data_IF_450000883902
#
_entry.id   IF_450000883902
#
_cell.length_a   1.000
_cell.length_b   1.000
_cell.length_c   1.000
_cell.angle_alpha   90.00
_cell.angle_beta   90.00
_cell.angle_gamma   90.00
#
_symmetry.space_group_name_H-M   'P 1'
#
loop_
_entity.id
_entity.type
_entity.pdbx_description
1 polymer ?
#
# COMPACT_ATOMS: atom_id res chain seq x y z
N UNK A 1 -11.62 14.72 14.18
CA UNK A 1 -10.46 15.57 14.01
C UNK A 1 -9.47 14.98 13.25
N UNK A 2 -8.33 15.71 11.98
CA UNK A 2 -7.38 14.96 11.50
C UNK A 2 -6.07 15.31 12.10
N UNK A 3 -5.19 14.48 12.18
CA UNK A 3 -3.93 14.58 12.90
C UNK A 3 -3.04 14.31 11.92
N UNK A 4 -1.54 15.36 12.02
CA UNK A 4 -0.03 14.46 11.36
C UNK A 4 0.47 14.93 12.41
N UNK A 5 1.84 13.30 12.68
CA UNK A 5 2.68 14.10 13.24
C UNK A 5 2.06 14.31 14.97
N UNK A 6 0.96 14.07 15.60
CA UNK A 6 0.34 14.61 16.71
C UNK A 6 -0.24 16.30 16.61
N UNK A 7 0.23 16.93 15.26
CA UNK A 7 -0.35 18.37 15.06
C UNK A 7 -1.66 17.94 14.23
N UNK A 8 -2.84 19.03 15.19
CA UNK A 8 -4.22 19.21 14.39
C UNK A 8 -3.61 19.82 12.83
N UNK A 9 -4.63 18.91 11.91
CA UNK A 9 -3.94 19.23 10.90
C UNK A 9 -4.94 20.33 10.08
N UNK A 10 -6.02 20.93 10.92
CA UNK A 10 -6.88 21.81 10.46
C UNK A 10 -6.08 23.36 11.49
N UNK A 11 -5.71 23.35 12.60
CA UNK A 11 -5.49 24.80 13.30
C UNK A 11 -4.07 24.62 13.43
N UNK A 12 -3.03 23.21 13.45
CA UNK A 12 -1.79 23.63 13.62
C UNK A 12 -1.43 23.05 15.27
N UNK A 13 -2.69 22.96 15.93
CA UNK A 13 -2.48 22.78 17.69
C UNK A 13 -1.53 21.18 18.08
N UNK A 14 -0.77 21.71 18.57
CA UNK A 14 -0.25 20.10 19.69
C UNK A 14 -0.75 19.34 20.41
N UNK A 15 -1.37 17.90 20.17
CA UNK A 15 -1.74 17.51 20.37
C UNK A 15 -1.51 16.70 21.86
N UNK A 16 -0.25 17.04 22.05
CA UNK A 16 0.43 16.33 23.23
C UNK A 16 0.49 17.00 24.54
N UNK A 17 0.15 18.06 24.74
CA UNK A 17 0.22 19.50 25.72
C UNK A 17 -0.95 19.39 26.16
N UNK A 18 -2.54 19.47 25.47
CA UNK A 18 -3.11 19.66 25.30
C UNK A 18 -4.13 17.99 26.23
N UNK A 19 -4.30 17.66 27.41
CA UNK A 19 -4.86 16.37 27.73
C UNK A 19 -5.97 16.40 28.10
N UNK A 20 -6.51 16.57 26.33
CA UNK A 20 -7.88 16.52 26.13
C UNK A 20 -8.26 15.12 25.38
N UNK A 21 -9.40 14.47 26.10
CA UNK A 21 -9.61 12.55 25.76
C UNK A 21 -11.00 12.90 25.18
N UNK A 22 -11.52 13.69 24.28
CA UNK A 22 -12.75 13.62 23.71
C UNK A 22 -13.20 12.93 22.04
N UNK A 23 -11.79 13.24 21.39
CA UNK A 23 -11.46 12.74 20.02
C UNK A 23 -10.00 11.88 19.59
N UNK A 24 -9.33 11.37 19.96
CA UNK A 24 -8.32 11.03 19.69
C UNK A 24 -8.33 10.11 17.97
N UNK A 25 -7.54 10.72 17.27
CA UNK A 25 -7.50 10.67 16.36
C UNK A 25 -6.49 8.98 15.80
N UNK A 26 -7.03 7.72 16.01
CA UNK A 26 -6.55 6.74 16.47
C UNK A 26 -6.42 5.88 15.03
N UNK A 27 -7.36 6.10 14.05
CA UNK A 27 -7.08 5.03 12.84
C UNK A 27 -6.49 6.07 11.69
N UNK A 28 -5.30 5.26 11.26
CA UNK A 28 -4.45 5.25 9.92
C UNK A 28 -5.34 5.59 8.94
N UNK A 29 -5.54 6.58 7.78
CA UNK A 29 -6.22 6.36 6.93
C UNK A 29 -5.65 6.16 5.21
N UNK A 30 -4.06 6.16 5.85
CA UNK A 30 -3.73 5.81 4.27
C UNK A 30 -2.26 5.06 4.64
N UNK A 31 -2.52 3.78 4.24
CA UNK A 31 -1.32 2.54 4.60
C UNK A 31 0.05 3.10 4.66
N UNK A 32 0.15 4.18 3.07
CA UNK A 32 1.87 4.45 3.10
C UNK A 32 1.87 5.59 3.63
N UNK A 33 1.22 5.92 4.82
CA UNK A 33 0.85 7.84 5.95
C UNK A 33 0.62 7.20 7.06
N UNK A 34 1.38 6.05 7.86
CA UNK A 34 0.45 5.81 9.12
C UNK A 34 0.20 7.04 9.97
N UNK A 35 1.12 7.98 10.10
CA UNK A 35 1.25 9.10 11.24
C UNK A 35 -0.05 9.80 10.47
N UNK A 36 -1.04 9.59 9.44
CA UNK A 36 -1.97 10.35 8.99
C UNK A 36 -2.68 9.72 9.88
N UNK A 37 -3.92 10.41 10.89
CA UNK A 37 -4.79 9.74 11.73
C UNK A 37 -5.82 10.43 11.77
N UNK A 38 -6.98 9.61 11.92
CA UNK A 38 -8.15 10.77 12.15
C UNK A 38 -9.22 9.95 13.24
N UNK A 39 -10.23 10.79 13.65
CA UNK A 39 -11.38 9.91 14.73
C UNK A 39 -11.77 9.00 14.35
N UNK A 40 -12.38 8.36 14.87
CA UNK A 40 -13.47 7.04 14.45
C UNK A 40 -14.59 7.51 13.51
N UNK A 41 -15.37 8.30 13.95
CA UNK A 41 -16.48 8.90 13.45
C UNK A 41 -15.66 9.02 12.12
N UNK A 42 -14.91 9.83 12.08
CA UNK A 42 -14.64 10.52 10.68
C UNK A 42 -13.93 9.33 9.73
N UNK A 43 -13.50 8.36 10.16
CA UNK A 43 -12.82 7.59 9.61
C UNK A 43 -14.56 6.18 9.07
N UNK A 44 -15.67 6.28 9.89
CA UNK A 44 -16.51 5.57 9.27
C UNK A 44 -17.57 6.15 8.17
N UNK A 45 -17.08 7.85 8.25
CA UNK A 45 -17.91 8.69 7.13
C UNK A 45 -16.41 8.43 6.11
N UNK A 46 -15.68 8.20 6.09
CA UNK A 46 -14.96 8.25 4.87
C UNK A 46 -15.28 6.71 4.26
N UNK A 47 -14.93 5.59 4.74
CA UNK A 47 -15.49 4.57 4.54
C UNK A 47 -16.54 4.67 3.83
N UNK A 48 -17.93 5.05 4.47
CA UNK A 48 -19.33 5.29 3.81
C UNK A 48 -18.97 5.48 2.57
N UNK A 49 -18.51 6.53 2.10
CA UNK A 49 -18.32 7.43 0.95
C UNK A 49 -17.29 6.75 -0.23
N UNK A 50 -16.32 6.08 0.61
CA UNK A 50 -15.28 5.04 -0.50
C UNK A 50 -16.83 3.52 -1.05
N UNK A 51 -17.48 3.09 0.37
CA UNK A 51 -18.35 2.19 -0.10
C UNK A 51 -19.33 2.43 -1.29
N UNK A 52 -20.04 4.10 -1.09
CA UNK A 52 -20.95 4.83 -2.08
C UNK A 52 -20.69 4.89 -3.57
N UNK A 53 -19.50 5.44 -3.38
CA UNK A 53 -18.00 5.28 -4.93
C UNK A 53 -18.47 4.36 -5.63
N UNK A 54 -17.54 2.98 -4.90
CA UNK A 54 -17.47 1.74 -5.63
C UNK A 54 -18.54 1.05 -6.25
N UNK A 55 -19.52 1.09 -5.16
CA UNK A 55 -20.98 1.01 -5.71
C UNK A 55 -21.61 1.63 -7.08
N UNK A 56 -21.32 3.08 -6.51
CA UNK A 56 -21.64 4.10 -8.14
C UNK A 56 -21.19 3.68 -9.59
N UNK A 57 -19.60 2.98 -9.33
CA UNK A 57 -18.68 2.96 -10.17
C UNK A 57 -18.68 1.35 -10.46
N UNK A 58 -19.93 0.88 -10.09
CA UNK A 58 -19.90 -0.75 -10.15
C UNK A 58 -18.93 -1.63 -10.38
N UNK A 59 -18.08 -0.95 -9.08
CA UNK A 59 -16.24 -2.08 -8.93
C UNK A 59 -16.99 -2.27 -7.59
N UNK A 60 -15.96 -3.43 -7.31
CA UNK A 60 -15.39 -4.18 -5.99
C UNK A 60 -13.97 -3.74 -5.65
N UNK A 61 -13.88 -3.87 -4.41
CA UNK A 61 -12.32 -4.06 -4.03
C UNK A 61 -11.95 -5.18 -4.08
N UNK A 62 -10.05 -5.27 -4.85
CA UNK A 62 -9.62 -6.35 -5.24
C UNK A 62 -8.52 -6.56 -4.21
N UNK A 63 -8.54 -7.42 -2.61
CA UNK A 63 -6.71 -7.74 -2.50
C UNK A 63 -5.99 -8.48 -3.30
N UNK A 64 -4.88 -8.00 -3.65
CA UNK A 64 -3.40 -8.62 -4.69
C UNK A 64 -2.77 -8.78 -3.61
N UNK A 65 -2.18 -10.11 -3.49
CA UNK A 65 -0.93 -10.53 -3.23
C UNK A 65 0.13 -10.65 -4.02
N UNK A 66 1.63 -10.40 -3.90
CA UNK A 66 2.72 -10.62 -4.60
C UNK A 66 2.98 -11.92 -4.88
N UNK A 67 3.63 -12.26 -3.99
CA UNK A 67 4.84 -13.55 -3.93
C UNK A 67 3.93 -14.99 -3.91
N UNK A 68 4.34 -15.57 -4.92
CA UNK A 68 3.37 -16.80 -5.42
C UNK A 68 2.30 -16.52 -6.01
N UNK A 69 1.49 -14.91 -6.08
CA UNK A 69 0.10 -15.16 -6.47
C UNK A 69 1.25 -14.32 -8.08
N UNK A 70 1.36 -12.68 -7.91
CA UNK A 70 1.86 -12.07 -9.34
C UNK A 70 2.87 -12.47 -9.78
N UNK A 71 4.31 -12.70 -8.57
CA UNK A 71 5.43 -12.62 -9.15
C UNK A 71 6.31 -13.62 -8.06
N UNK A 72 7.67 -13.69 -8.52
CA UNK A 72 8.14 -14.85 -8.06
C UNK A 72 9.68 -14.01 -7.26
N UNK A 73 10.04 -14.17 -6.49
CA UNK A 73 11.14 -13.29 -6.14
C UNK A 73 12.20 -14.41 -5.52
N UNK A 74 13.73 -14.30 -6.05
CA UNK A 74 14.61 -15.30 -5.40
C UNK A 74 15.57 -14.76 -4.87
N UNK A 75 16.65 -15.10 -3.88
CA UNK A 75 17.89 -14.20 -3.86
C UNK A 75 19.08 -14.94 -3.91
N UNK A 76 18.80 -15.79 -4.92
CA UNK A 76 19.69 -17.09 -5.04
C UNK A 76 20.63 -16.38 -6.64
N UNK A 77 21.85 -16.68 -6.31
CA UNK A 77 22.75 -16.60 -7.77
C UNK A 77 22.36 -16.48 -8.58
N UNK A 78 21.63 -15.61 -9.74
CA UNK A 78 21.18 -16.33 -11.11
C UNK A 78 22.11 -15.17 -12.48
N UNK A 79 21.95 -16.09 -13.14
CA UNK A 79 22.38 -14.93 -14.71
C UNK A 79 21.90 -14.07 -14.68
N UNK A 80 22.67 -12.97 -14.68
CA UNK A 80 22.32 -10.78 -14.83
C UNK A 80 21.34 -10.99 -16.33
N UNK A 81 21.44 -11.95 -17.41
CA UNK A 81 20.56 -11.82 -18.59
C UNK A 81 19.62 -12.52 -18.62
N UNK A 82 19.20 -12.55 -17.50
CA UNK A 82 17.90 -13.91 -17.28
C UNK A 82 17.10 -12.74 -18.20
N UNK A 83 15.84 -13.23 -19.14
CA UNK A 83 14.57 -12.39 -19.71
C UNK A 83 14.19 -12.03 -19.02
N UNK A 84 13.42 -10.85 -19.13
CA UNK A 84 11.45 -11.02 -18.46
C UNK A 84 11.93 -11.05 -16.40
N UNK A 85 13.27 -10.33 -16.39
CA UNK A 85 13.88 -10.66 -14.76
C UNK A 85 14.34 -9.12 -14.23
N UNK A 86 13.40 -9.08 -13.26
CA UNK A 86 14.03 -7.89 -12.73
C UNK A 86 15.03 -7.37 -11.36
N UNK A 87 15.80 -7.19 -11.26
CA UNK A 87 17.31 -7.49 -10.34
C UNK A 87 17.52 -6.08 -9.63
N UNK A 88 17.23 -6.10 -8.55
CA UNK A 88 16.89 -4.58 -7.22
C UNK A 88 17.77 -5.07 -6.35
N UNK A 89 18.07 -3.88 -5.75
CA UNK A 89 18.55 -4.00 -3.69
C UNK A 89 17.59 -2.86 -3.00
N UNK A 90 17.20 -3.77 -2.24
CA UNK A 90 15.87 -2.42 -1.32
C UNK A 90 17.47 -1.47 -0.54
N UNK A 91 17.21 -0.45 -0.59
CA UNK A 91 17.89 0.71 0.23
C UNK A 91 18.57 0.20 2.23
N UNK A 92 19.82 0.28 2.50
CA UNK A 92 20.12 -0.02 3.53
C UNK A 92 20.80 -1.42 3.73
N UNK A 93 21.73 -1.36 3.82
CA UNK A 93 23.43 -2.24 3.66
C UNK A 93 24.05 -3.05 4.79
N UNK A 94 24.19 -4.39 4.54
CA UNK A 94 23.87 -5.04 3.44
C UNK A 94 22.77 -5.92 2.82
N UNK A 95 22.03 -5.31 1.84
CA UNK A 95 20.72 -6.15 1.84
C UNK A 95 21.08 -7.37 0.34
N UNK A 96 20.62 -8.18 0.49
CA UNK A 96 20.42 -9.26 -0.89
C UNK A 96 19.89 -8.69 -1.96
N UNK A 97 20.55 -9.29 -3.00
CA UNK A 97 20.01 -8.99 -4.16
C UNK A 97 18.43 -9.68 -4.31
N UNK A 98 17.66 -8.99 -4.91
CA UNK A 98 16.29 -9.60 -5.42
C UNK A 98 15.98 -9.38 -6.95
N UNK A 99 15.69 -10.71 -7.41
CA UNK A 99 15.71 -10.99 -8.60
C UNK A 99 14.00 -11.65 -8.37
N UNK A 100 12.85 -10.75 -9.30
CA UNK A 100 11.89 -11.15 -9.43
C UNK A 100 11.22 -11.06 -10.97
N UNK A 101 10.50 -12.15 -11.16
CA UNK A 101 9.82 -12.51 -12.35
C UNK A 101 8.50 -11.81 -12.12
N UNK A 102 7.84 -11.41 -12.80
CA UNK A 102 6.26 -11.78 -13.39
C UNK A 102 5.84 -12.76 -13.68
N UNK A 103 4.47 -13.31 -13.22
CA UNK A 103 3.57 -14.50 -13.68
C UNK A 103 3.12 -13.77 -14.99
N UNK A 104 3.58 -15.07 -15.69
CA UNK A 104 2.82 -14.64 -17.05
C UNK A 104 1.37 -14.06 -17.54
N UNK A 105 1.58 -13.03 -18.19
CA UNK A 105 -0.22 -12.32 -18.40
C UNK A 105 -0.59 -10.93 -16.92
N UNK A 106 0.35 -11.21 -16.36
CA UNK A 106 0.08 -9.93 -15.39
C UNK A 106 -0.40 -8.54 -15.32
N UNK A 107 0.10 -8.06 -16.62
CA UNK A 107 -0.27 -6.83 -17.33
C UNK A 107 -1.93 -7.03 -17.57
N UNK A 108 -1.25 -7.58 -18.60
CA UNK A 108 -3.38 -7.86 -18.86
C UNK A 108 -4.21 -8.43 -17.45
N UNK A 109 -3.58 -9.31 -17.19
CA UNK A 109 -5.02 -9.69 -16.07
C UNK A 109 -5.09 -8.41 -15.00
N UNK A 110 -3.81 -7.53 -14.61
CA UNK A 110 -4.32 -6.55 -13.73
C UNK A 110 -5.07 -5.35 -14.70
N UNK A 111 -5.17 -5.20 -15.76
CA UNK A 111 -5.53 -4.24 -16.38
C UNK A 111 -7.22 -4.46 -16.95
N UNK A 112 -6.89 -6.04 -16.57
CA UNK A 112 -8.64 -5.83 -17.24
C UNK A 112 -9.40 -6.20 -15.37
N UNK A 113 -8.72 -6.56 -14.41
CA UNK A 113 -9.23 -6.55 -13.29
C UNK A 113 -9.84 -5.04 -13.12
N UNK A 114 -8.79 -3.86 -13.28
CA UNK A 114 -8.43 -3.19 -12.70
C UNK A 114 -10.26 -1.95 -12.98
N UNK A 115 -10.58 -2.68 -14.29
CA UNK A 115 -12.19 -2.07 -15.19
C UNK A 115 -13.29 -2.45 -13.84
N UNK A 116 -13.25 -3.65 -13.41
CA UNK A 116 -14.19 -4.03 -12.44
C UNK A 116 -13.90 -3.89 -10.84
N UNK A 117 -12.74 -3.80 -10.49
CA UNK A 117 -12.22 -3.80 -9.51
C UNK A 117 -11.36 -2.65 -8.98
N UNK A 118 -11.31 -1.95 -7.48
CA UNK A 118 -10.33 -1.36 -7.18
C UNK A 118 -9.25 -1.98 -6.57
N UNK A 119 -7.94 -1.44 -7.00
CA UNK A 119 -6.80 -2.77 -6.42
C UNK A 119 -6.29 -1.89 -5.41
N UNK A 120 -6.10 -3.21 -4.52
CA UNK A 120 -4.85 -3.06 -3.78
C UNK A 120 -3.87 -4.04 -3.52
N UNK A 121 -2.83 -3.61 -2.88
CA UNK A 121 -1.87 -4.84 -2.74
C UNK A 121 -1.67 -5.21 -0.97
N UNK A 122 -1.66 -6.43 -0.76
CA UNK A 122 -1.70 -6.85 0.15
C UNK A 122 -0.66 -8.01 0.57
N UNK A 123 0.60 -7.64 0.88
CA UNK A 123 1.19 -9.27 1.16
C UNK A 123 2.26 -8.83 2.41
N UNK A 124 2.76 -9.69 2.63
CA UNK A 124 3.54 -10.26 4.13
C UNK A 124 5.14 -9.07 3.70
N UNK A 125 5.31 -9.28 2.65
CA UNK A 125 6.66 -8.82 2.15
C UNK A 125 6.52 -7.07 3.25
N UNK A 126 7.96 -6.99 3.56
CA UNK A 126 8.24 -5.41 4.32
C UNK A 126 8.05 -4.13 3.46
N UNK A 127 7.66 -3.12 3.79
CA UNK A 127 7.41 -2.07 3.08
C UNK A 127 7.99 -1.49 1.63
N UNK A 128 9.44 -1.44 1.73
CA UNK A 128 10.63 -1.30 0.69
C UNK A 128 10.28 -2.11 -0.08
N UNK A 129 10.05 -3.25 -0.10
CA UNK A 129 9.98 -4.72 -1.18
C UNK A 129 8.17 -4.41 -1.59
N UNK A 130 7.41 -3.73 -0.78
CA UNK A 130 6.26 -3.91 -1.56
C UNK A 130 6.02 -2.37 -2.08
N UNK A 131 7.14 -1.58 -1.97
CA UNK A 131 6.67 -0.45 -2.92
C UNK A 131 7.63 -0.57 -3.94
N UNK A 132 8.97 -1.52 -3.72
CA UNK A 132 9.76 -1.61 -5.20
C UNK A 132 9.26 -2.32 -6.08
N UNK A 133 8.47 -3.61 -5.61
CA UNK A 133 7.84 -4.60 -6.86
C UNK A 133 6.06 -3.63 -6.99
N UNK A 134 5.44 -2.56 -6.29
CA UNK A 134 3.89 -1.99 -6.66
C UNK A 134 5.04 -1.20 -7.63
N UNK A 135 5.86 -0.62 -7.64
CA UNK A 135 6.36 0.44 -9.39
C UNK A 135 7.20 -0.51 -10.41
N UNK A 136 7.17 -1.75 -10.25
CA UNK A 136 7.57 -2.30 -11.33
C UNK A 136 6.10 -3.13 -12.17
N UNK A 137 5.01 -3.76 -11.27
CA UNK A 137 3.92 -3.50 -11.83
C UNK A 137 3.02 -2.46 -12.50
N UNK A 138 3.29 -1.14 -11.51
CA UNK A 138 2.57 -0.26 -11.96
C UNK A 138 3.21 1.19 -12.08
N UNK A 139 4.04 1.39 -12.80
CA UNK A 139 5.22 2.24 -13.02
C UNK A 139 4.76 3.70 -13.19
N UNK A 140 2.97 4.17 -13.53
CA UNK A 140 2.51 5.15 -13.93
C UNK A 140 1.33 5.65 -12.50
N UNK A 141 1.61 4.59 -11.68
CA UNK A 141 0.73 4.58 -10.58
C UNK A 141 -1.31 4.51 -10.65
N UNK A 142 -1.51 4.37 -11.46
CA UNK A 142 -3.03 4.65 -11.68
C UNK A 142 -3.77 3.24 -11.09
N UNK A 143 -3.12 2.21 -11.11
CA UNK A 143 -3.90 0.73 -10.28
C UNK A 143 -3.86 0.38 -9.16
N UNK A 144 -2.48 0.69 -8.45
CA UNK A 144 -2.55 0.73 -7.05
C UNK A 144 -2.24 2.39 -6.38
N UNK A 145 -1.76 3.22 -6.71
CA UNK A 145 -1.45 4.27 -6.13
C UNK A 145 -0.91 4.08 -4.89
N UNK A 146 -1.65 4.45 -4.00
CA UNK A 146 -0.90 4.46 -2.34
C UNK A 146 -1.85 3.07 -1.56
N UNK A 147 -2.65 2.52 -2.41
CA UNK A 147 -3.29 1.15 -2.01
C UNK A 147 -2.26 -0.11 -1.79
N UNK A 148 -1.57 0.22 -0.71
CA UNK A 148 -0.69 -0.85 -0.58
C UNK A 148 -0.28 -0.86 0.93
N UNK A 149 -0.28 -1.90 1.36
CA UNK A 149 -0.45 -3.02 2.59
C UNK A 149 0.49 -3.86 2.53
N UNK A 150 2.00 -3.58 3.26
CA UNK A 150 2.76 -4.22 3.77
C UNK A 150 2.94 -5.05 4.65
N UNK A 151 3.53 -5.51 5.15
CA UNK A 151 4.05 -6.93 6.81
C UNK A 151 3.82 -5.77 7.49
N UNK A 152 4.66 -3.81 7.81
CA UNK A 152 4.88 -3.08 8.51
C UNK A 152 3.43 -2.81 8.94
N UNK A 153 2.68 -2.37 8.33
CA UNK A 153 1.26 -2.07 8.58
C UNK A 153 0.64 -3.03 9.26
N UNK A 154 0.77 -4.75 9.77
CA UNK A 154 0.41 -5.26 10.23
C UNK A 154 1.09 -5.31 11.54
N UNK A 155 1.81 -5.47 11.93
CA UNK A 155 3.10 -5.60 13.17
C UNK A 155 3.05 -4.30 13.83
N UNK A 156 3.06 -3.04 13.48
CA UNK A 156 3.28 -1.58 13.92
C UNK A 156 2.44 -0.68 13.05
N UNK A 157 1.51 -0.62 13.22
CA UNK A 157 0.15 0.05 12.96
C UNK A 157 0.46 1.37 13.42
#
# INVERSE_FOLDING_TARGET
PTVINDLCAECGADLQKEGETESRATVPMVHSIPQLKVSQEQAQKLGHKDTERLLRDRKLVLLVDLDQTLIHTTHDNIPNNLKDVHHFQLPGSPNPWYHTRLRPGTDRFLLNMSRLYELHICTFGVRPYAHTVAAILDRDRRLFSNRILSRDEFFDP
#
